data_IF_695802296712
#
_entry.id   IF_695802296712
#
_cell.length_a   1.000
_cell.length_b   1.000
_cell.length_c   1.000
_cell.angle_alpha   90.00
_cell.angle_beta   90.00
_cell.angle_gamma   90.00
#
_symmetry.space_group_name_H-M   'P 1'
#
loop_
_entity.id
_entity.type
_entity.pdbx_description
1 polymer ?
#
# COMPACT_ATOMS: atom_id res chain seq x y z
N UNK A 1 8.60 -43.62 -88.47
CA UNK A 1 10.05 -42.90 -89.02
C UNK A 1 9.67 -41.84 -87.55
N UNK A 2 10.60 -42.24 -86.99
CA UNK A 2 11.66 -40.57 -86.32
C UNK A 2 10.58 -39.88 -85.93
N UNK A 3 10.98 -39.34 -84.66
CA UNK A 3 12.25 -39.15 -83.84
C UNK A 3 11.88 -38.52 -82.34
N UNK A 4 13.28 -38.69 -81.65
CA UNK A 4 13.59 -38.01 -80.74
C UNK A 4 13.28 -36.80 -79.63
N UNK A 5 13.31 -37.41 -78.21
CA UNK A 5 13.91 -36.79 -77.37
C UNK A 5 13.76 -35.53 -77.19
N UNK A 6 13.36 -34.97 -75.42
CA UNK A 6 13.80 -34.12 -74.99
C UNK A 6 13.78 -34.43 -73.54
N UNK A 7 14.49 -34.33 -73.05
CA UNK A 7 14.60 -34.86 -71.12
C UNK A 7 14.41 -33.42 -70.19
N UNK A 8 13.09 -33.14 -70.10
CA UNK A 8 13.43 -31.65 -68.72
C UNK A 8 13.10 -32.71 -67.56
N UNK A 9 14.34 -32.48 -66.39
CA UNK A 9 14.39 -32.25 -65.38
C UNK A 9 13.76 -31.58 -64.61
N UNK A 10 12.37 -32.09 -63.68
CA UNK A 10 12.10 -31.65 -62.82
C UNK A 10 12.53 -31.23 -61.79
N UNK A 11 13.20 -30.38 -61.12
CA UNK A 11 13.99 -30.25 -60.22
C UNK A 11 13.21 -29.87 -59.04
N UNK A 12 12.68 -30.70 -58.15
CA UNK A 12 11.73 -30.73 -57.00
C UNK A 12 12.66 -29.67 -55.87
N UNK A 13 12.00 -27.92 -55.95
CA UNK A 13 12.91 -27.20 -54.94
C UNK A 13 11.86 -27.52 -53.52
N UNK A 14 12.34 -28.46 -52.69
CA UNK A 14 11.52 -27.96 -51.64
C UNK A 14 12.07 -27.11 -50.76
N UNK A 15 10.53 -25.56 -50.95
CA UNK A 15 11.28 -24.78 -50.19
C UNK A 15 10.61 -25.11 -48.66
N UNK A 16 11.48 -24.72 -47.98
CA UNK A 16 11.32 -25.01 -46.39
C UNK A 16 10.97 -23.27 -45.78
N UNK A 17 9.96 -23.56 -45.73
CA UNK A 17 8.79 -22.14 -45.07
C UNK A 17 9.76 -22.50 -43.69
N UNK A 18 10.68 -21.68 -43.28
CA UNK A 18 10.94 -21.12 -42.00
C UNK A 18 10.30 -20.74 -41.98
N UNK A 19 9.19 -20.94 -40.67
CA UNK A 19 8.35 -20.40 -39.86
C UNK A 19 9.20 -19.42 -38.65
N UNK A 20 9.78 -18.38 -39.29
CA UNK A 20 10.14 -17.50 -37.95
C UNK A 20 9.30 -17.21 -37.17
N UNK A 21 9.13 -17.86 -35.81
CA UNK A 21 8.39 -17.54 -35.03
C UNK A 21 9.55 -16.15 -34.40
N UNK A 22 9.10 -15.33 -34.92
CA UNK A 22 9.37 -13.84 -33.94
C UNK A 22 9.22 -13.69 -32.59
N UNK A 23 10.81 -14.77 -31.99
CA UNK A 23 10.14 -14.43 -30.53
C UNK A 23 10.04 -12.86 -30.80
N UNK A 24 9.11 -12.53 -29.76
CA UNK A 24 8.67 -11.24 -29.26
C UNK A 24 10.29 -11.00 -28.38
N UNK A 25 11.25 -10.06 -29.10
CA UNK A 25 12.38 -9.88 -28.46
C UNK A 25 12.16 -9.31 -26.92
N UNK A 26 12.17 -10.06 -26.22
CA UNK A 26 11.59 -9.34 -24.36
C UNK A 26 12.35 -7.99 -24.67
N UNK A 27 11.29 -6.79 -24.11
CA UNK A 27 11.39 -5.49 -24.08
C UNK A 27 13.25 -5.53 -22.99
N UNK A 28 14.18 -4.82 -23.71
CA UNK A 28 15.43 -4.38 -23.13
C UNK A 28 15.08 -3.59 -21.98
N UNK A 29 13.84 -3.14 -21.92
CA UNK A 29 13.62 -2.16 -20.52
C UNK A 29 12.88 -2.68 -19.83
N UNK A 30 12.66 -2.29 -18.39
CA UNK A 30 12.29 -2.62 -17.17
C UNK A 30 10.99 -1.47 -17.23
N UNK A 31 10.23 -1.80 -16.83
CA UNK A 31 8.78 -1.25 -17.04
C UNK A 31 8.09 -1.18 -15.26
N UNK A 32 7.96 -0.51 -14.60
CA UNK A 32 7.51 -0.20 -13.63
C UNK A 32 5.81 0.61 -13.67
N UNK A 33 4.96 0.13 -13.46
CA UNK A 33 3.67 0.39 -13.60
C UNK A 33 2.99 0.62 -12.22
N UNK A 34 2.77 2.16 -11.62
CA UNK A 34 2.06 2.31 -10.45
C UNK A 34 0.44 2.94 -10.62
N UNK A 35 -0.14 1.70 -10.06
CA UNK A 35 -1.47 1.74 -9.90
C UNK A 35 -1.98 2.36 -8.73
N UNK A 36 -2.27 3.87 -8.58
CA UNK A 36 -2.82 4.57 -7.83
C UNK A 36 -3.83 4.97 -7.69
N UNK A 37 -4.47 5.90 -7.20
CA UNK A 37 -5.81 6.57 -6.76
C UNK A 37 -5.62 8.22 -7.02
N UNK A 38 -5.64 9.03 -8.04
CA UNK A 38 -5.58 10.02 -8.61
C UNK A 38 -7.12 11.48 -8.49
N UNK A 39 -7.94 10.66 -8.78
CA UNK A 39 -9.03 11.59 -8.54
C UNK A 39 -9.78 10.53 -8.08
N UNK A 40 -10.25 9.85 -6.97
CA UNK A 40 -10.64 9.43 -5.86
C UNK A 40 -10.95 9.36 -4.35
N UNK A 41 -11.34 8.93 -3.43
CA UNK A 41 -11.17 9.74 -2.14
C UNK A 41 -10.02 9.55 -1.61
N UNK A 42 -9.06 8.94 -2.03
CA UNK A 42 -7.67 8.74 -1.21
C UNK A 42 -6.48 9.10 -2.32
N UNK A 43 -7.27 10.32 -3.04
CA UNK A 43 -6.26 10.80 -4.30
C UNK A 43 -5.17 11.77 -3.22
N UNK A 44 -6.13 12.52 -2.08
CA UNK A 44 -5.28 13.21 -1.15
C UNK A 44 -3.52 13.25 -0.64
N UNK A 45 -4.06 11.46 -0.29
CA UNK A 45 -2.60 10.93 0.48
C UNK A 45 -1.55 9.62 -0.50
N UNK A 46 -2.18 9.85 -0.92
CA UNK A 46 -1.63 8.94 -2.81
C UNK A 46 -0.90 9.48 -3.59
N UNK A 47 -2.11 9.52 -4.88
CA UNK A 47 -1.70 10.34 -6.24
C UNK A 47 -0.54 10.05 -6.86
N UNK A 48 -0.13 11.52 -7.11
CA UNK A 48 0.80 11.88 -8.16
C UNK A 48 2.30 11.64 -6.97
N UNK A 49 2.48 11.70 -5.84
CA UNK A 49 3.02 11.09 -4.80
C UNK A 49 3.73 9.93 -4.87
N UNK A 50 2.82 8.87 -4.89
CA UNK A 50 3.16 7.68 -5.45
C UNK A 50 3.78 7.71 -6.19
N UNK A 51 3.92 8.25 -7.28
CA UNK A 51 4.29 7.92 -9.24
C UNK A 51 6.02 8.50 -8.50
N UNK A 52 6.08 9.98 -7.95
CA UNK A 52 7.13 10.50 -7.16
C UNK A 52 7.91 10.16 -6.83
N UNK A 53 7.39 9.03 -5.25
CA UNK A 53 7.95 8.25 -5.40
C UNK A 53 9.13 7.11 -5.79
N UNK A 54 8.26 6.37 -6.38
CA UNK A 54 9.02 5.04 -7.64
C UNK A 54 9.50 6.18 -8.31
N UNK A 55 9.79 7.46 -8.96
CA UNK A 55 11.00 8.23 -10.08
C UNK A 55 12.43 8.33 -9.17
N UNK A 56 11.91 8.91 -8.23
CA UNK A 56 13.22 9.36 -7.48
C UNK A 56 13.56 8.13 -7.45
N UNK A 57 13.12 6.96 -6.83
CA UNK A 57 14.19 5.55 -6.30
C UNK A 57 14.55 5.23 -8.09
N UNK A 58 14.28 5.13 -9.22
CA UNK A 58 14.46 4.97 -10.50
C UNK A 58 16.15 5.75 -11.00
N UNK A 59 15.43 7.32 -10.09
CA UNK A 59 16.56 8.23 -10.60
C UNK A 59 18.03 8.05 -9.46
N UNK A 60 17.71 7.48 -8.13
CA UNK A 60 18.88 6.77 -7.14
C UNK A 60 19.35 6.16 -7.34
N UNK A 61 18.86 4.91 -8.24
CA UNK A 61 19.31 3.78 -8.35
C UNK A 61 20.03 3.70 -10.18
N UNK A 62 20.21 5.11 -10.76
CA UNK A 62 21.09 5.51 -11.81
C UNK A 62 20.15 4.98 -13.33
N UNK A 63 18.83 5.26 -13.46
CA UNK A 63 17.90 5.00 -14.08
C UNK A 63 17.80 3.31 -14.74
N UNK A 64 18.54 2.57 -14.45
CA UNK A 64 19.07 1.51 -14.79
C UNK A 64 19.37 -0.14 -13.93
N UNK A 65 18.74 -1.17 -14.03
CA UNK A 65 19.24 -2.37 -13.26
C UNK A 65 19.60 -3.29 -14.47
N UNK A 66 20.63 -4.44 -13.78
CA UNK A 66 21.01 -5.38 -14.56
C UNK A 66 21.49 -4.70 -16.10
N UNK A 67 21.89 -3.69 -16.91
CA UNK A 67 21.81 -3.27 -17.67
C UNK A 67 20.85 -2.41 -18.53
N UNK A 68 19.84 -2.77 -18.27
CA UNK A 68 18.41 -2.31 -18.94
C UNK A 68 18.34 -1.64 -17.99
N UNK A 69 17.54 -0.38 -19.08
CA UNK A 69 16.93 1.22 -18.97
C UNK A 69 15.46 0.91 -18.05
N UNK A 70 15.59 1.90 -16.96
CA UNK A 70 14.28 1.95 -16.42
C UNK A 70 13.23 2.98 -16.75
N UNK A 71 11.82 1.83 -16.93
CA UNK A 71 10.77 3.24 -17.12
C UNK A 71 9.44 3.05 -16.27
N UNK A 72 9.09 4.15 -15.92
CA UNK A 72 7.81 4.21 -14.64
C UNK A 72 6.60 4.87 -15.33
N UNK A 73 5.83 3.87 -15.72
CA UNK A 73 4.23 4.36 -15.94
C UNK A 73 3.20 4.53 -15.05
N UNK A 74 2.36 5.21 -15.05
CA UNK A 74 1.25 5.12 -14.18
C UNK A 74 -0.27 5.36 -14.72
N UNK A 75 -1.34 5.02 -14.13
CA UNK A 75 -2.79 5.14 -13.99
C UNK A 75 -3.33 5.57 -12.79
N UNK A 76 -4.76 6.00 -13.02
CA UNK A 76 -5.76 6.43 -11.95
C UNK A 76 -6.77 5.34 -12.09
N UNK A 77 -6.87 4.45 -10.55
CA UNK A 77 -7.76 3.41 -10.62
C UNK A 77 -8.99 3.92 -9.85
N UNK A 78 -8.84 5.70 -9.52
CA UNK A 78 -10.32 5.68 -8.80
C UNK A 78 -10.87 5.27 -7.73
N UNK A 79 -9.80 4.89 -7.17
CA UNK A 79 -10.68 3.66 -5.76
C UNK A 79 -11.43 2.37 -6.54
N UNK A 80 -11.24 2.31 -7.70
CA UNK A 80 -12.55 1.33 -8.32
C UNK A 80 -11.66 -0.05 -8.42
N UNK A 81 -12.32 -1.10 -7.75
CA UNK A 81 -11.62 -2.86 -8.43
C UNK A 81 -11.22 -3.20 -9.78
N UNK A 82 -12.61 -2.80 -10.58
CA UNK A 82 -12.49 -3.53 -11.96
C UNK A 82 -11.72 -2.71 -12.87
N UNK A 83 -11.13 -1.17 -12.18
CA UNK A 83 -10.34 -0.04 -13.33
C UNK A 83 -9.30 -0.56 -13.72
N UNK A 84 -8.93 -0.88 -11.61
CA UNK A 84 -7.29 -1.95 -11.37
C UNK A 84 -6.76 -2.55 -12.10
N UNK A 85 -8.21 -3.62 -12.26
CA UNK A 85 -7.86 -5.10 -12.63
C UNK A 85 -7.86 -4.76 -14.27
N UNK A 86 -8.45 -4.09 -14.80
CA UNK A 86 -8.73 -3.64 -15.99
C UNK A 86 -7.08 -3.20 -16.83
N UNK A 87 -6.88 -2.51 -16.07
CA UNK A 87 -5.29 -1.44 -15.96
C UNK A 87 -3.92 -2.43 -16.17
N UNK A 88 -4.16 -3.49 -15.21
CA UNK A 88 -3.06 -4.25 -14.81
C UNK A 88 -3.12 -4.95 -15.62
N UNK A 89 -4.18 -5.68 -16.33
CA UNK A 89 -4.31 -7.28 -17.29
C UNK A 89 -3.61 -6.25 -18.65
N UNK A 90 -4.37 -5.13 -19.39
CA UNK A 90 -3.24 -4.57 -20.27
C UNK A 90 -2.46 -4.24 -20.04
N UNK A 91 -1.88 -3.79 -19.00
CA UNK A 91 -0.28 -3.51 -18.72
C UNK A 91 0.89 -4.71 -18.97
N UNK A 92 0.30 -5.77 -18.10
CA UNK A 92 0.46 -7.32 -18.19
C UNK A 92 0.96 -7.84 -19.63
N UNK A 93 -0.55 -7.81 -20.70
CA UNK A 93 -0.40 -8.73 -21.18
C UNK A 93 -0.34 -7.68 -22.67
N UNK A 94 -0.22 -6.12 -22.62
CA UNK A 94 0.08 -6.22 -23.99
C UNK A 94 0.86 -4.65 -23.58
N UNK A 95 1.35 -4.23 -22.80
CA UNK A 95 2.55 -2.76 -22.64
C UNK A 95 3.74 -3.77 -22.21
N UNK A 96 3.94 -4.76 -21.45
CA UNK A 96 4.93 -5.63 -21.24
C UNK A 96 5.63 -4.91 -19.86
N UNK A 97 4.77 -4.73 -18.61
CA UNK A 97 4.82 -4.32 -17.43
C UNK A 97 5.44 -5.52 -16.41
N UNK A 98 6.46 -5.00 -15.62
CA UNK A 98 7.26 -6.38 -15.05
C UNK A 98 6.79 -5.98 -13.70
N UNK A 99 6.94 -4.82 -13.42
CA UNK A 99 6.58 -4.94 -11.94
C UNK A 99 5.07 -3.85 -11.58
N UNK A 100 4.27 -4.46 -10.88
CA UNK A 100 2.60 -3.71 -10.43
C UNK A 100 3.51 -3.15 -9.00
N UNK A 101 3.19 -1.52 -9.31
CA UNK A 101 3.38 -0.88 -7.89
C UNK A 101 2.02 -0.02 -7.38
N UNK A 102 2.03 0.21 -5.71
CA UNK A 102 1.26 0.67 -4.93
C UNK A 102 -0.30 0.37 -5.05
N UNK A 103 -1.11 -0.02 -6.05
CA UNK A 103 -2.36 -0.69 -5.93
C UNK A 103 -3.21 -0.19 -5.02
N UNK A 104 -3.24 1.30 -4.91
CA UNK A 104 -4.16 1.18 -3.73
C UNK A 104 -5.41 0.87 -3.77
N UNK A 105 -6.34 0.84 -2.56
CA UNK A 105 -7.59 0.38 -2.57
C UNK A 105 -7.37 -1.29 -2.22
N UNK A 106 -7.70 -1.92 -1.09
CA UNK A 106 -7.54 -3.35 -0.78
C UNK A 106 -8.69 -4.29 -1.32
N UNK A 107 -9.56 -3.53 -1.45
CA UNK A 107 -10.65 -4.85 -3.10
C UNK A 107 -9.64 -4.49 -4.20
N UNK A 108 -9.04 -3.37 -4.77
CA UNK A 108 -8.26 -2.91 -5.80
C UNK A 108 -7.42 -4.36 -5.85
N UNK A 109 -6.26 -4.50 -4.54
CA UNK A 109 -5.56 -5.11 -4.48
C UNK A 109 -5.47 -6.96 -4.27
N UNK A 110 -6.35 -6.84 -3.62
CA UNK A 110 -6.76 -8.13 -3.46
C UNK A 110 -7.02 -8.92 -5.02
N UNK A 111 -7.77 -7.98 -5.71
CA UNK A 111 -8.48 -8.42 -7.47
C UNK A 111 -6.96 -8.66 -8.05
N UNK A 112 -6.07 -7.34 -8.16
CA UNK A 112 -4.95 -7.01 -8.96
C UNK A 112 -3.90 -8.36 -8.11
N UNK A 113 -3.79 -8.70 -7.02
CA UNK A 113 -2.52 -9.90 -6.76
C UNK A 113 -2.82 -11.23 -7.07
N UNK A 114 -4.18 -11.27 -7.11
CA UNK A 114 -4.69 -12.60 -8.02
C UNK A 114 -4.10 -12.54 -9.53
N UNK A 115 -4.38 -11.99 -10.45
CA UNK A 115 -3.94 -11.86 -11.60
C UNK A 115 -2.14 -11.53 -11.89
N UNK A 116 -1.60 -11.09 -10.90
CA UNK A 116 -0.53 -10.75 -11.13
C UNK A 116 0.09 -12.38 -10.36
N UNK A 117 -0.09 -13.04 -9.93
CA UNK A 117 0.03 -14.68 -9.23
C UNK A 117 -0.06 -15.54 -11.03
N UNK A 118 -1.38 -15.39 -11.51
CA UNK A 118 -1.84 -15.77 -12.25
C UNK A 118 -1.18 -16.09 -13.83
N UNK A 119 -0.42 -14.67 -14.18
CA UNK A 119 0.72 -14.13 -15.12
C UNK A 119 1.74 -14.54 -14.68
N UNK A 120 2.77 -14.87 -13.88
CA UNK A 120 3.81 -14.95 -13.08
C UNK A 120 4.32 -13.64 -12.98
N UNK A 121 3.52 -12.14 -12.17
CA UNK A 121 4.85 -11.09 -12.42
C UNK A 121 5.13 -10.92 -10.89
N UNK A 122 5.24 -9.59 -10.72
CA UNK A 122 5.57 -9.02 -9.32
C UNK A 122 4.43 -8.37 -8.98
N UNK A 123 4.01 -7.73 -7.82
CA UNK A 123 3.43 -7.27 -7.33
C UNK A 123 3.77 -6.62 -5.92
N UNK A 124 4.01 -5.21 -5.98
CA UNK A 124 4.60 -4.68 -4.28
C UNK A 124 3.20 -3.77 -4.38
N UNK A 125 2.72 -4.03 -3.02
CA UNK A 125 1.45 -3.34 -2.48
C UNK A 125 1.75 -2.19 -1.49
N UNK A 126 1.84 -1.21 -1.78
CA UNK A 126 1.80 -0.24 -1.21
C UNK A 126 1.02 1.13 0.02
N UNK A 127 0.32 1.02 -1.07
CA UNK A 127 -1.12 2.18 -1.12
C UNK A 127 -2.46 1.23 -0.36
N UNK A 128 -2.73 0.23 -0.38
CA UNK A 128 -4.10 -0.64 0.28
C UNK A 128 -3.18 -1.36 1.75
N UNK A 129 -4.19 -1.46 2.32
CA UNK A 129 -3.72 -1.83 4.00
C UNK A 129 -4.59 -2.92 4.36
N UNK A 130 -5.24 -3.98 3.57
CA UNK A 130 -5.95 -5.18 4.29
C UNK A 130 -4.83 -6.18 5.06
N UNK A 131 -4.61 -5.76 6.49
CA UNK A 131 -4.26 -7.40 6.67
C UNK A 131 -3.82 -9.16 5.74
N UNK A 132 -5.67 -9.20 5.33
CA UNK A 132 -6.01 -10.09 4.39
C UNK A 132 -5.12 -10.25 3.10
N UNK A 133 -4.37 -9.12 2.54
CA UNK A 133 -3.39 -9.25 1.44
C UNK A 133 -2.35 -10.64 1.68
N UNK A 134 -1.40 -10.36 3.11
CA UNK A 134 -0.59 -11.26 3.39
C UNK A 134 -1.43 -12.44 4.35
N UNK A 135 -2.70 -12.06 4.74
CA UNK A 135 -3.17 -13.23 5.49
C UNK A 135 -3.96 -14.65 4.45
N UNK A 136 -5.23 -14.29 4.07
CA UNK A 136 -5.91 -15.59 3.53
C UNK A 136 -5.52 -15.70 1.71
N UNK A 137 -5.11 -14.20 1.31
CA UNK A 137 -4.79 -13.85 -0.12
C UNK A 137 -3.77 -13.97 -0.25
N UNK A 138 -2.74 -14.43 0.58
CA UNK A 138 -1.48 -13.88 0.25
C UNK A 138 -1.09 -14.91 -0.73
N UNK A 139 -0.05 -14.57 -1.86
CA UNK A 139 0.55 -15.48 -2.60
C UNK A 139 1.89 -15.22 -2.83
N UNK A 140 3.24 -15.84 -3.48
CA UNK A 140 4.33 -15.84 -3.97
C UNK A 140 4.52 -14.36 -4.46
N UNK A 141 3.77 -14.33 -5.36
CA UNK A 141 4.24 -13.26 -6.53
C UNK A 141 4.28 -11.42 -5.87
N UNK A 142 3.01 -11.55 -4.79
CA UNK A 142 3.05 -10.42 -3.92
C UNK A 142 3.37 -9.94 -2.92
N UNK A 143 3.70 -8.71 -2.59
CA UNK A 143 4.51 -8.14 -1.03
C UNK A 143 3.69 -7.12 -0.90
N UNK A 144 3.67 -7.05 0.43
CA UNK A 144 2.84 -5.92 1.35
C UNK A 144 3.71 -5.11 1.97
N UNK A 145 4.17 -3.74 1.55
CA UNK A 145 5.39 -2.74 1.84
C UNK A 145 4.83 -2.10 3.11
N UNK A 146 3.46 -1.43 2.17
CA UNK A 146 2.75 -0.62 3.48
C UNK A 146 2.72 -0.54 4.96
N UNK A 147 1.89 0.03 5.30
CA UNK A 147 1.04 0.09 6.68
C UNK A 147 0.04 -1.17 6.59
N UNK A 148 -0.55 -2.09 7.46
CA UNK A 148 -1.71 -2.53 7.49
C UNK A 148 -2.54 -2.58 8.16
N UNK A 149 -3.92 -3.21 8.12
CA UNK A 149 -4.68 -2.40 9.46
C UNK A 149 -4.38 -3.64 10.38
N UNK A 150 -3.72 -4.58 10.30
CA UNK A 150 -3.19 -5.35 12.15
C UNK A 150 -2.31 -4.50 13.21
N UNK A 151 -1.33 -3.86 12.20
CA UNK A 151 -0.07 -2.98 12.82
C UNK A 151 -0.87 -2.06 13.25
N UNK A 152 -2.45 -0.98 13.06
CA UNK A 152 -2.32 -0.11 12.90
C UNK A 152 -3.78 -0.43 14.29
N UNK A 153 -4.21 -1.47 14.22
CA UNK A 153 -5.11 -2.09 15.26
C UNK A 153 -4.24 -2.23 16.44
N UNK A 154 -3.00 -2.84 16.63
CA UNK A 154 -2.18 -3.51 17.30
C UNK A 154 -1.99 -2.48 18.48
N UNK A 155 -1.04 -1.03 17.67
CA UNK A 155 -0.79 -0.16 18.13
C UNK A 155 -1.98 0.65 18.80
N UNK A 156 -3.09 0.99 18.42
CA UNK A 156 -3.74 2.14 19.08
C UNK A 156 -5.17 1.25 19.70
N UNK A 157 -5.59 0.29 19.49
CA UNK A 157 -6.26 -0.47 20.73
C UNK A 157 -5.65 -0.53 21.05
N UNK A 158 -4.53 -1.35 21.32
CA UNK A 158 -3.87 -1.42 22.44
C UNK A 158 -3.35 -0.32 23.48
N UNK A 159 -3.08 0.67 22.95
CA UNK A 159 -2.39 1.87 24.05
C UNK A 159 -4.50 2.62 24.78
N UNK A 160 -4.94 2.59 23.65
CA UNK A 160 -7.16 2.87 24.56
C UNK A 160 -6.93 2.20 25.53
N UNK A 161 -7.08 0.49 25.14
CA UNK A 161 -7.34 -0.20 26.67
C UNK A 161 -6.34 -0.78 27.41
N UNK A 162 -4.69 0.23 27.64
CA UNK A 162 -4.28 0.24 29.00
C UNK A 162 -4.78 1.55 29.39
N UNK A 163 -5.36 2.38 28.94
CA UNK A 163 -6.15 3.60 29.44
C UNK A 163 -7.41 3.64 30.59
N UNK A 164 -8.10 2.56 29.77
CA UNK A 164 -8.86 1.74 30.83
C UNK A 164 -10.29 2.09 29.65
N UNK A 165 -9.82 2.13 28.24
CA UNK A 165 -10.87 2.94 27.37
C UNK A 165 -11.82 1.70 26.78
N UNK A 166 -12.27 0.49 27.45
CA UNK A 166 -12.64 -0.46 27.43
C UNK A 166 -14.03 -1.13 26.90
N UNK A 167 -14.83 -0.26 26.20
CA UNK A 167 -16.04 -0.23 25.63
C UNK A 167 -15.96 0.62 24.39
N UNK A 168 -16.22 -0.15 22.94
CA UNK A 168 -16.07 0.31 21.59
C UNK A 168 -17.30 0.12 20.92
N UNK A 169 -17.57 1.35 20.14
CA UNK A 169 -18.44 0.86 18.41
C UNK A 169 -17.51 1.27 17.64
N UNK A 170 -18.03 0.63 16.11
CA UNK A 170 -16.89 1.02 15.43
C UNK A 170 -18.08 1.76 14.52
N UNK A 171 -17.52 2.79 13.86
CA UNK A 171 -17.77 3.74 12.44
C UNK A 171 -16.62 2.86 10.91
N UNK A 172 -17.67 2.64 10.43
CA UNK A 172 -16.59 1.11 9.15
C UNK A 172 -16.99 1.74 7.84
N UNK A 173 -16.10 2.01 7.33
CA UNK A 173 -16.55 2.39 5.48
C UNK A 173 -16.58 0.59 5.27
N UNK A 174 -17.79 0.99 4.21
CA UNK A 174 -18.34 -0.57 3.55
C UNK A 174 -17.87 -1.16 2.47
N UNK A 175 -16.30 -1.25 2.57
CA UNK A 175 -15.21 -2.19 1.81
C UNK A 175 -14.12 -2.70 2.37
N UNK A 176 -13.00 -4.07 1.87
CA UNK A 176 -12.32 -4.56 2.64
C UNK A 176 -11.57 -4.36 3.67
N UNK A 177 -10.99 -2.89 3.13
CA UNK A 177 -10.25 -2.02 4.00
C UNK A 177 -10.83 -1.87 5.60
N UNK A 178 -12.12 -1.68 5.23
CA UNK A 178 -12.60 -1.15 6.68
C UNK A 178 -12.92 -2.57 7.57
N UNK A 179 -13.78 -3.61 6.38
CA UNK A 179 -13.80 -5.01 7.10
C UNK A 179 -12.06 -5.62 7.95
N UNK A 180 -11.52 -5.43 7.04
CA UNK A 180 -10.13 -5.79 8.07
C UNK A 180 -10.31 -5.43 8.73
N UNK A 181 -9.87 -3.69 9.38
CA UNK A 181 -9.43 -2.84 10.14
C UNK A 181 -10.21 -3.14 11.14
N UNK A 182 -11.61 -2.98 11.29
CA UNK A 182 -12.67 -3.70 12.25
C UNK A 182 -12.36 -4.93 12.75
N UNK A 183 -12.85 -5.75 12.21
CA UNK A 183 -12.26 -7.22 12.02
C UNK A 183 -10.97 -7.56 13.53
N UNK A 184 -9.64 -6.86 13.09
CA UNK A 184 -8.32 -7.03 13.53
C UNK A 184 -8.83 -6.05 14.99
N UNK A 185 -8.71 -4.71 15.14
CA UNK A 185 -9.62 -3.90 16.18
C UNK A 185 -10.26 -4.74 17.30
N UNK A 186 -11.37 -5.25 16.61
CA UNK A 186 -12.14 -5.70 17.37
C UNK A 186 -11.50 -7.51 17.98
N UNK A 187 -10.42 -8.04 17.53
CA UNK A 187 -9.60 -9.03 17.92
C UNK A 187 -8.62 -8.71 18.70
N UNK A 188 -8.57 -7.44 18.31
CA UNK A 188 -7.18 -6.86 19.87
C UNK A 188 -7.82 -6.46 21.13
N UNK A 189 -8.93 -5.46 20.91
CA UNK A 189 -9.83 -5.27 21.99
C UNK A 189 -10.39 -6.47 22.98
N UNK A 190 -11.04 -7.57 22.24
CA UNK A 190 -11.52 -8.84 22.97
C UNK A 190 -10.53 -9.34 23.59
N UNK A 191 -9.21 -9.62 22.40
CA UNK A 191 -8.14 -10.14 23.65
C UNK A 191 -7.58 -9.33 24.73
N UNK A 192 -7.66 -8.15 24.84
CA UNK A 192 -7.22 -7.44 25.66
C UNK A 192 -8.38 -7.30 27.08
N UNK A 193 -9.94 -8.34 27.13
CA UNK A 193 -10.63 -7.79 27.86
C UNK A 193 -11.95 -6.84 27.40
N UNK A 194 -11.76 -6.07 26.27
CA UNK A 194 -12.44 -5.43 26.30
C UNK A 194 -13.85 -5.52 25.63
N UNK A 195 -14.58 -4.94 25.72
CA UNK A 195 -16.02 -4.96 24.36
C UNK A 195 -16.10 -4.04 23.31
N UNK A 196 -16.69 -5.04 22.30
CA UNK A 196 -17.17 -4.50 20.52
C UNK A 196 -18.84 -4.21 21.23
N UNK A 197 -19.52 -3.35 21.65
CA UNK A 197 -20.77 -2.87 21.64
C UNK A 197 -21.76 -2.76 20.54
N UNK A 198 -20.70 -2.88 19.30
CA UNK A 198 -21.19 -2.78 17.76
C UNK A 198 -20.83 -2.51 16.52
N UNK A 199 -21.12 -2.01 15.45
CA UNK A 199 -20.60 -1.20 14.51
C UNK A 199 -21.63 -0.46 13.72
N UNK A 200 -21.52 0.01 12.74
CA UNK A 200 -22.54 0.67 11.96
C UNK A 200 -21.47 0.96 10.97
N UNK A 201 -22.04 0.56 9.40
CA UNK A 201 -21.23 0.72 7.84
C UNK A 201 -22.20 1.94 6.81
N UNK A 202 -20.49 2.49 6.64
CA UNK A 202 -21.19 3.85 5.69
C UNK A 202 -20.89 3.39 4.37
N UNK A 203 -21.46 3.52 2.78
CA UNK A 203 -20.84 3.70 1.59
C UNK A 203 -19.78 4.40 1.54
N UNK A 204 -18.61 3.97 0.73
CA UNK A 204 -17.36 5.05 0.65
C UNK A 204 -18.16 6.28 -0.34
N UNK A 205 -17.42 7.35 -0.02
CA UNK A 205 -18.11 8.78 -0.51
C UNK A 205 -19.34 9.32 -0.14
N UNK A 206 -19.46 8.65 1.32
CA UNK A 206 -20.53 9.20 2.09
C UNK A 206 -20.18 10.86 2.32
N UNK A 207 -21.33 11.63 1.92
CA UNK A 207 -21.27 13.71 2.41
C UNK A 207 -21.86 14.09 4.05
N UNK A 208 -22.73 13.43 4.13
CA UNK A 208 -23.43 13.25 5.21
C UNK A 208 -23.39 11.99 6.07
N UNK A 209 -22.68 12.37 7.14
CA UNK A 209 -22.35 11.11 8.31
C UNK A 209 -23.26 11.60 9.62
N UNK A 210 -24.11 12.32 9.45
CA UNK A 210 -25.01 12.84 10.75
C UNK A 210 -25.68 11.35 11.34
N UNK A 211 -26.77 10.65 10.61
CA UNK A 211 -27.28 9.46 11.14
C UNK A 211 -26.22 8.19 11.46
N UNK A 212 -25.03 8.39 11.11
CA UNK A 212 -23.92 7.19 11.53
C UNK A 212 -23.05 7.81 13.16
N UNK A 213 -23.04 9.20 13.15
CA UNK A 213 -22.22 9.74 14.32
C UNK A 213 -23.33 9.66 15.35
N UNK A 214 -24.49 10.16 14.93
CA UNK A 214 -26.02 9.58 15.76
C UNK A 214 -26.15 8.39 16.55
N UNK A 215 -26.11 7.41 15.73
CA UNK A 215 -25.72 5.83 16.32
C UNK A 215 -25.07 5.29 16.69
N UNK A 216 -23.70 6.10 16.34
CA UNK A 216 -22.48 5.47 17.18
C UNK A 216 -22.44 5.89 18.39
N UNK A 217 -22.77 7.54 18.47
CA UNK A 217 -23.05 8.25 19.90
C UNK A 217 -23.95 7.59 21.05
N UNK A 218 -25.14 7.31 20.61
CA UNK A 218 -26.34 6.66 20.80
C UNK A 218 -25.70 5.20 21.83
N UNK A 219 -24.65 4.61 21.14
CA UNK A 219 -24.03 3.40 21.96
C UNK A 219 -23.85 3.36 22.77
N UNK A 220 -23.05 4.68 23.44
CA UNK A 220 -22.43 4.83 25.19
C UNK A 220 -21.61 4.18 24.62
N UNK A 221 -20.72 3.85 24.28
CA UNK A 221 -18.98 3.54 24.35
C UNK A 221 -18.29 4.68 24.44
N UNK A 222 -17.00 4.12 25.46
CA UNK A 222 -15.98 5.16 25.74
C UNK A 222 -15.41 5.39 24.17
N UNK A 223 -15.53 4.54 23.53
CA UNK A 223 -14.30 4.94 22.08
C UNK A 223 -14.86 4.46 20.33
N UNK A 224 -15.15 5.50 19.80
CA UNK A 224 -15.65 5.23 18.54
C UNK A 224 -14.63 4.81 17.54
N UNK A 225 -14.25 3.78 16.68
CA UNK A 225 -13.27 2.92 16.42
C UNK A 225 -13.84 3.78 14.75
N UNK A 226 -13.33 4.61 14.59
CA UNK A 226 -12.95 5.13 13.03
C UNK A 226 -12.28 4.47 12.16
N UNK A 227 -13.46 3.26 11.51
CA UNK A 227 -12.43 2.17 10.46
C UNK A 227 -12.64 3.12 9.29
N UNK A 228 -11.95 3.90 8.86
CA UNK A 228 -12.12 4.97 7.83
C UNK A 228 -10.74 5.49 7.11
N UNK A 229 -10.62 6.05 5.98
CA UNK A 229 -9.38 6.77 5.28
C UNK A 229 -10.08 8.24 4.55
N UNK A 230 -8.69 9.08 4.22
CA UNK A 230 -8.98 9.65 2.93
C UNK A 230 -10.12 10.69 3.03
N UNK A 231 -11.32 11.46 2.58
CA UNK A 231 -11.96 12.12 2.17
C UNK A 231 -13.34 11.67 3.65
N UNK A 232 -13.58 10.40 3.33
CA UNK A 232 -14.49 10.10 4.48
C UNK A 232 -14.29 9.95 5.55
N UNK A 233 -13.57 9.83 6.22
CA UNK A 233 -12.54 9.97 7.82
C UNK A 233 -12.71 11.28 7.75
N UNK A 234 -12.14 12.26 7.09
CA UNK A 234 -12.08 13.39 7.53
C UNK A 234 -13.11 14.41 7.28
N UNK A 235 -14.50 13.66 6.53
CA UNK A 235 -15.73 14.58 7.13
C UNK A 235 -16.35 14.11 8.36
N UNK A 236 -16.11 12.57 8.52
CA UNK A 236 -16.89 12.31 9.52
C UNK A 236 -16.34 12.54 10.91
N UNK A 237 -15.20 12.97 10.69
CA UNK A 237 -13.91 13.30 12.44
C UNK A 237 -14.35 15.00 12.24
N UNK A 238 -14.85 16.32 11.38
CA UNK A 238 -15.38 17.40 11.19
C UNK A 238 -16.58 17.12 11.58
N UNK A 239 -17.37 16.62 11.21
CA UNK A 239 -18.80 16.26 11.63
C UNK A 239 -19.56 15.61 13.13
N UNK A 240 -18.55 14.92 13.40
CA UNK A 240 -18.62 14.12 14.77
C UNK A 240 -18.07 15.95 15.79
N UNK A 241 -16.69 16.69 15.71
CA UNK A 241 -16.58 17.62 16.01
C UNK A 241 -17.42 18.53 15.99
N UNK A 242 -18.43 18.81 15.14
CA UNK A 242 -19.44 20.00 14.98
C UNK A 242 -20.71 19.24 16.15
N UNK A 243 -21.05 18.28 16.15
CA UNK A 243 -21.87 17.64 17.11
C UNK A 243 -21.45 17.54 18.53
N UNK A 244 -20.53 17.76 18.66
CA UNK A 244 -19.51 17.82 20.19
C UNK A 244 -19.14 16.53 20.32
N UNK A 245 -19.29 15.16 19.96
CA UNK A 245 -19.34 13.69 19.61
C UNK A 245 -17.79 13.38 20.76
N UNK A 246 -16.90 13.83 20.03
CA UNK A 246 -15.28 14.01 20.71
C UNK A 246 -15.18 14.92 21.80
N UNK A 247 -16.35 15.02 22.70
CA UNK A 247 -16.25 15.94 23.67
C UNK A 247 -16.54 14.66 25.00
N UNK A 248 -17.19 13.76 24.66
CA UNK A 248 -17.99 12.32 25.13
C UNK A 248 -17.32 11.36 25.32
N UNK A 249 -16.75 10.83 23.93
CA UNK A 249 -16.33 9.29 23.61
C UNK A 249 -15.15 9.63 22.61
N UNK A 250 -13.94 9.00 22.86
CA UNK A 250 -12.89 9.08 21.96
C UNK A 250 -12.98 8.71 20.85
N UNK A 251 -12.22 9.90 19.75
CA UNK A 251 -11.97 8.78 18.46
C UNK A 251 -10.77 8.04 18.41
N UNK A 252 -11.07 6.37 17.79
CA UNK A 252 -9.78 6.08 17.79
C UNK A 252 -9.77 5.99 16.18
N UNK A 253 -8.38 6.90 15.61
CA UNK A 253 -8.84 7.07 14.28
C UNK A 253 -7.45 6.22 13.66
N UNK A 254 -8.07 5.32 12.68
CA UNK A 254 -6.78 4.14 12.23
C UNK A 254 -6.51 4.35 10.58
N UNK A 255 -7.16 4.60 9.94
CA UNK A 255 -6.76 5.66 8.38
C UNK A 255 -6.24 6.41 8.50
N UNK A 256 -5.32 7.07 9.21
CA UNK A 256 -5.06 8.51 9.26
C UNK A 256 -3.39 8.98 8.64
N UNK A 257 -3.19 9.59 7.59
CA UNK A 257 -2.19 10.12 7.77
C UNK A 257 -1.84 11.21 8.02
N UNK A 258 -0.26 11.98 7.36
CA UNK A 258 -0.17 12.95 8.31
C UNK A 258 -0.36 14.07 7.15
N UNK A 259 -1.46 14.11 6.19
CA UNK A 259 -2.17 15.17 5.92
C UNK A 259 -3.21 15.26 6.01
N UNK A 260 -3.84 14.55 6.69
CA UNK A 260 -5.10 14.23 6.70
C UNK A 260 -5.47 15.62 8.45
N UNK A 261 -4.17 15.92 9.17
CA UNK A 261 -4.32 16.53 10.31
C UNK A 261 -4.01 18.13 9.92
N UNK A 262 -3.44 18.91 9.16
CA UNK A 262 -4.20 19.83 8.58
C UNK A 262 -5.38 20.26 7.80
N UNK A 263 -5.69 18.83 7.14
CA UNK A 263 -6.76 19.03 6.34
C UNK A 263 -8.16 19.00 7.14
N UNK A 264 -7.86 18.16 8.64
CA UNK A 264 -9.37 18.04 9.44
C UNK A 264 -9.34 18.80 10.38
N UNK A 265 -7.71 19.53 10.79
CA UNK A 265 -7.39 20.46 11.93
C UNK A 265 -6.84 20.37 12.97
N UNK A 266 -6.15 20.74 13.49
CA UNK A 266 -5.43 20.40 14.59
C UNK A 266 -6.02 20.59 15.53
N UNK A 267 -6.27 21.46 15.92
CA UNK A 267 -7.34 21.48 17.47
C UNK A 267 -8.61 19.77 17.37
N UNK A 268 -8.82 19.70 16.41
CA UNK A 268 -9.82 18.54 16.36
C UNK A 268 -8.78 16.92 16.38
N UNK A 269 -7.51 17.09 15.83
CA UNK A 269 -6.60 16.00 15.74
C UNK A 269 -5.77 16.03 16.93
N UNK A 270 -5.64 17.39 17.98
CA UNK A 270 -4.35 16.78 18.82
C UNK A 270 -4.09 15.78 19.40
N UNK A 271 -3.29 14.89 19.94
CA UNK A 271 -3.58 14.05 21.25
C UNK A 271 -3.66 12.60 20.61
N UNK A 272 -4.09 12.65 19.43
CA UNK A 272 -4.81 11.37 18.22
C UNK A 272 -2.87 10.93 17.89
N UNK A 273 -3.59 9.26 18.44
CA UNK A 273 -2.27 8.38 18.41
C UNK A 273 -2.35 7.46 17.12
N UNK A 274 -1.23 7.31 16.35
CA UNK A 274 -1.35 6.28 15.52
C UNK A 274 -0.07 5.79 14.50
N UNK A 275 0.11 4.63 14.22
CA UNK A 275 1.23 4.20 14.07
C UNK A 275 1.70 3.73 12.46
N UNK A 276 2.64 4.18 12.41
CA UNK A 276 2.97 4.75 10.53
C UNK A 276 4.73 3.69 10.64
N UNK A 277 5.27 3.82 9.22
CA UNK A 277 6.22 3.24 8.85
C UNK A 277 7.31 3.95 8.37
N UNK A 278 6.66 5.20 8.63
CA UNK A 278 7.58 6.58 7.79
C UNK A 278 7.51 7.85 8.82
N UNK A 279 7.53 8.60 9.09
CA UNK A 279 7.70 10.15 9.31
C UNK A 279 9.06 10.83 8.70
N UNK A 280 8.49 12.09 7.69
CA UNK A 280 9.61 12.62 6.91
C UNK A 280 10.80 13.61 7.55
N UNK A 281 10.46 14.13 9.10
CA UNK A 281 11.15 15.12 9.68
C UNK A 281 11.53 14.04 11.03
N UNK A 282 12.05 12.70 10.57
CA UNK A 282 12.14 11.64 11.56
C UNK A 282 13.67 11.85 11.53
N UNK A 283 14.67 11.63 11.07
CA UNK A 283 16.49 11.49 10.23
C UNK A 283 16.39 12.60 9.74
N UNK A 284 18.37 12.99 9.55
CA UNK A 284 18.76 13.42 8.09
C UNK A 284 18.19 12.82 7.15
N UNK A 285 17.99 11.41 6.73
CA UNK A 285 17.87 11.16 5.41
C UNK A 285 16.81 11.04 5.24
N UNK A 286 15.42 10.73 6.29
CA UNK A 286 14.10 11.00 5.32
C UNK A 286 14.18 13.06 5.62
N UNK A 287 15.14 13.60 5.90
CA UNK A 287 14.57 14.92 5.65
C UNK A 287 15.23 15.51 4.53
N UNK A 288 16.35 14.81 4.20
CA UNK A 288 17.27 15.21 2.81
C UNK A 288 16.03 14.24 1.75
N UNK A 289 15.41 13.23 2.07
CA UNK A 289 14.72 12.89 1.15
C UNK A 289 13.62 13.94 0.66
N UNK A 290 12.58 14.22 1.95
CA UNK A 290 11.77 15.47 2.00
C UNK A 290 11.87 16.44 1.12
N UNK A 291 13.41 17.17 1.27
CA UNK A 291 13.67 18.23 0.61
C UNK A 291 14.27 18.36 -1.10
N UNK A 292 13.54 16.73 -1.46
CA UNK A 292 13.90 16.58 -3.02
C UNK A 292 12.65 16.12 -3.16
N UNK A 293 11.38 15.70 -2.92
CA UNK A 293 10.34 14.82 -2.80
C UNK A 293 9.15 16.30 -3.34
N UNK A 294 9.63 17.22 -1.66
CA UNK A 294 8.41 18.31 -2.04
C UNK A 294 8.13 19.21 -3.15
N UNK A 295 9.39 19.53 -4.01
CA UNK A 295 8.85 20.21 -5.02
C UNK A 295 7.86 19.63 -6.05
N UNK A 296 7.78 18.19 -6.30
CA UNK A 296 7.40 17.70 -6.77
C UNK A 296 6.33 17.40 -6.83
N UNK A 297 5.59 17.32 -5.07
CA UNK A 297 4.57 17.14 -4.72
C UNK A 297 3.71 18.47 -4.21
N UNK A 298 4.26 19.51 -4.65
CA UNK A 298 3.18 20.90 -4.76
C UNK A 298 3.89 21.36 -3.31
N UNK A 299 5.06 21.35 -2.88
CA UNK A 299 5.73 21.46 -1.87
C UNK A 299 5.54 20.78 -0.44
N UNK A 300 4.63 19.56 -0.41
CA UNK A 300 4.42 19.04 0.56
C UNK A 300 5.25 17.71 0.64
N UNK A 301 5.91 17.46 2.28
CA UNK A 301 6.47 16.73 2.19
C UNK A 301 6.26 15.02 2.23
N UNK A 302 6.80 14.17 1.68
CA UNK A 302 6.30 12.82 1.52
C UNK A 302 5.47 12.11 2.73
N UNK A 303 4.34 11.99 2.16
CA UNK A 303 3.62 11.08 3.26
C UNK A 303 3.99 9.53 3.18
N UNK A 304 3.66 8.88 4.19
CA UNK A 304 4.29 7.36 4.23
C UNK A 304 3.64 6.81 3.44
N UNK A 305 3.21 6.86 2.27
CA UNK A 305 2.55 6.05 0.91
C UNK A 305 3.63 6.23 0.09
N UNK A 306 3.97 7.50 -0.12
CA UNK A 306 5.55 8.00 -0.78
C UNK A 306 6.53 7.23 -0.30
N UNK A 307 6.59 7.68 0.66
CA UNK A 307 8.34 7.07 0.51
C UNK A 307 8.26 5.40 0.90
N UNK A 308 6.81 4.71 1.20
CA UNK A 308 7.22 3.03 0.97
C UNK A 308 6.77 2.71 -0.90
N UNK A 309 6.64 3.74 -1.75
CA UNK A 309 6.60 3.36 -3.06
C UNK A 309 8.37 3.80 -3.64
N UNK A 310 8.62 4.68 -2.98
CA UNK A 310 10.24 4.69 -3.29
C UNK A 310 10.86 3.21 -2.79
N UNK A 311 10.83 3.27 -1.22
CA UNK A 311 10.99 1.47 -0.75
C UNK A 311 10.95 0.71 -1.97
N UNK A 312 9.75 -0.09 -2.36
CA UNK A 312 9.58 -0.90 -2.83
C UNK A 312 10.17 -0.94 -4.34
N UNK A 313 9.80 0.23 -4.95
CA UNK A 313 10.94 0.36 -6.25
C UNK A 313 12.18 0.26 -6.58
N UNK A 314 12.79 0.81 -4.72
CA UNK A 314 14.57 0.43 -4.34
C UNK A 314 14.31 -0.93 -4.34
N UNK A 315 14.30 -1.89 -3.65
CA UNK A 315 14.06 -2.86 -3.31
C UNK A 315 13.97 -3.80 -4.08
N UNK A 316 13.08 -3.97 -5.59
CA UNK A 316 12.58 -4.67 -6.76
C UNK A 316 13.53 -3.90 -7.96
N UNK A 317 14.67 -3.01 -7.83
CA UNK A 317 15.90 -2.24 -8.68
C UNK A 317 16.82 -3.29 -8.08
N UNK A 318 17.25 -4.00 -6.89
CA UNK A 318 18.06 -4.41 -6.18
C UNK A 318 18.01 -5.99 -5.93
N UNK A 319 16.51 -6.29 -6.66
CA UNK A 319 16.30 -7.63 -7.08
C UNK A 319 16.63 -8.06 -7.91
N UNK A 320 16.22 -7.28 -9.72
CA UNK A 320 16.72 -7.34 -10.75
C UNK A 320 18.05 -7.10 -10.92
N UNK A 321 18.96 -6.22 -10.21
CA UNK A 321 20.47 -6.62 -10.54
C UNK A 321 21.01 -7.51 -9.82
N UNK A 322 20.34 -7.99 -8.83
CA UNK A 322 21.14 -9.40 -7.66
C UNK A 322 20.78 -10.45 -8.74
N UNK A 323 19.79 -10.87 -9.34
CA UNK A 323 19.02 -11.48 -9.93
C UNK A 323 19.99 -11.59 -11.53
N UNK A 324 20.13 -10.36 -11.91
CA UNK A 324 20.55 -10.38 -12.99
C UNK A 324 20.02 -10.00 -14.37
N UNK A 325 18.32 -10.06 -14.33
CA UNK A 325 17.46 -10.44 -15.17
C UNK A 325 16.54 -9.88 -14.21
N UNK A 326 15.57 -9.85 -15.52
CA UNK A 326 14.43 -8.53 -14.50
C UNK A 326 13.15 -10.21 -14.82
N UNK A 327 13.71 -11.67 -15.38
CA UNK A 327 12.59 -12.71 -15.08
C UNK A 327 12.15 -13.11 -13.83
N UNK A 328 10.79 -13.03 -13.52
CA UNK A 328 9.79 -12.66 -12.61
C UNK A 328 10.12 -13.92 -11.74
N UNK A 329 10.49 -15.17 -12.04
CA UNK A 329 11.37 -16.16 -10.59
C UNK A 329 12.10 -16.00 -10.12
N UNK A 330 13.62 -15.67 -10.75
CA UNK A 330 14.45 -15.14 -10.32
C UNK A 330 14.66 -13.99 -9.27
N UNK A 331 13.24 -12.36 -10.05
CA UNK A 331 13.73 -11.72 -9.17
C UNK A 331 12.44 -11.95 -8.03
N UNK A 332 11.58 -12.50 -7.87
CA UNK A 332 10.80 -12.94 -6.22
C UNK A 332 11.69 -13.83 -5.22
N UNK A 333 12.51 -14.56 -6.17
CA UNK A 333 13.42 -15.35 -4.88
C UNK A 333 14.39 -14.72 -5.05
N UNK A 334 14.77 -13.25 -5.44
CA UNK A 334 15.98 -11.87 -5.07
C UNK A 334 15.61 -11.44 -3.70
N UNK A 335 13.69 -11.03 -4.00
CA UNK A 335 13.05 -10.12 -2.80
C UNK A 335 12.82 -10.77 -1.50
N UNK A 336 12.68 -12.21 -1.47
CA UNK A 336 12.66 -12.65 -0.09
C UNK A 336 14.35 -12.82 0.69
N UNK A 337 15.17 -13.19 -0.45
CA UNK A 337 16.32 -13.48 0.18
C UNK A 337 17.18 -12.28 0.32
N UNK A 338 16.93 -11.03 -0.13
CA UNK A 338 17.74 -9.78 0.07
C UNK A 338 16.73 -8.85 1.26
N UNK A 339 18.13 -8.53 2.20
CA UNK A 339 17.51 -7.80 2.81
C UNK A 339 17.12 -6.24 2.58
N UNK A 340 15.86 -5.77 3.34
CA UNK A 340 15.40 -4.54 2.85
C UNK A 340 16.01 -3.65 3.95
N UNK A 341 17.02 -2.32 3.65
CA UNK A 341 17.92 -1.01 3.89
C UNK A 341 18.05 -0.29 2.90
N UNK A 342 17.07 1.21 3.53
CA UNK A 342 16.88 2.19 3.31
C UNK A 342 16.21 3.09 4.50
N UNK A 343 16.49 4.31 4.22
CA UNK A 343 15.78 5.77 4.92
C UNK A 343 14.23 5.32 5.32
N UNK A 344 13.28 3.57 4.88
CA UNK A 344 12.47 4.03 5.00
C UNK A 344 12.28 2.19 5.99
N UNK A 345 13.01 1.82 5.46
CA UNK A 345 13.35 0.59 6.02
C UNK A 345 14.77 0.23 7.04
N UNK A 346 14.84 0.23 7.77
CA UNK A 346 15.92 -0.40 8.54
C UNK A 346 16.04 -1.45 9.07
N UNK A 347 16.86 -2.01 8.22
CA UNK A 347 16.95 -3.51 9.30
C UNK A 347 15.72 -4.34 8.92
N UNK A 348 15.03 -4.30 7.89
CA UNK A 348 13.73 -4.77 7.10
C UNK A 348 14.26 -6.31 6.57
N UNK A 349 13.36 -6.95 6.44
CA UNK A 349 13.34 -8.51 5.75
C UNK A 349 11.47 -8.89 5.42
N UNK A 350 11.15 -9.57 4.42
CA UNK A 350 10.31 -10.32 3.42
C UNK A 350 10.24 -11.32 4.25
N UNK A 351 9.08 -11.51 4.26
CA UNK A 351 8.48 -12.67 5.19
C UNK A 351 7.95 -13.70 4.28
N UNK A 352 7.59 -15.09 4.47
CA UNK A 352 7.09 -15.59 3.22
C UNK A 352 5.78 -15.71 3.19
N UNK A 353 5.06 -15.00 4.17
CA UNK A 353 3.76 -14.52 3.20
C UNK A 353 3.61 -13.01 2.78
N UNK A 354 4.64 -12.55 1.98
CA UNK A 354 5.12 -11.77 1.31
C UNK A 354 4.97 -10.41 2.42
N UNK A 355 4.67 -10.22 3.63
CA UNK A 355 4.79 -9.15 4.46
C UNK A 355 6.33 -8.83 4.46
N UNK A 356 6.60 -7.30 4.52
CA UNK A 356 7.76 -6.50 5.00
C UNK A 356 7.40 -6.41 6.35
N UNK A 357 8.58 -7.10 7.34
CA UNK A 357 8.95 -6.86 8.69
C UNK A 357 9.86 -5.55 8.85
N UNK A 358 9.62 -4.63 9.85
CA UNK A 358 10.52 -3.49 9.96
C UNK A 358 9.97 -2.75 11.24
N UNK A 359 11.02 -1.92 12.02
CA UNK A 359 10.23 -1.79 13.11
C UNK A 359 9.26 -0.26 12.43
N UNK A 360 8.13 0.12 13.28
CA UNK A 360 7.18 0.74 13.08
C UNK A 360 7.00 2.09 14.16
N UNK A 361 6.54 3.49 14.23
CA UNK A 361 6.92 4.25 14.40
C UNK A 361 5.21 4.73 15.01
N UNK A 362 5.00 4.74 16.79
CA UNK A 362 3.98 5.62 17.31
C UNK A 362 4.18 6.85 17.17
N UNK A 363 3.47 7.77 16.39
CA UNK A 363 3.22 8.96 16.44
C UNK A 363 2.09 9.87 17.18
N UNK A 364 2.12 11.06 17.85
CA UNK A 364 1.18 11.44 18.23
C UNK A 364 1.19 12.95 17.31
N UNK A 365 -0.33 13.26 17.34
CA UNK A 365 -0.57 14.58 16.45
C UNK A 365 -0.08 16.02 17.97
N UNK A 366 0.30 17.03 17.51
CA UNK A 366 0.62 17.40 18.25
C UNK A 366 -0.48 18.50 18.78
N UNK A 367 -0.39 19.37 20.16
CA UNK A 367 -0.77 20.36 20.62
C UNK A 367 -0.71 21.94 19.42
N UNK A 368 -2.26 22.52 18.85
CA UNK A 368 -1.68 23.79 18.25
C UNK A 368 -0.43 24.37 18.19
N UNK A 369 -0.34 24.63 19.51
CA UNK A 369 0.94 25.58 20.38
C UNK A 369 2.13 25.06 20.14
N UNK A 370 2.43 23.86 19.42
CA UNK A 370 3.36 23.12 19.35
C UNK A 370 4.01 23.24 17.97
N UNK A 371 3.01 23.40 16.92
CA UNK A 371 3.42 23.51 15.84
C UNK A 371 4.38 24.66 15.27
N UNK A 372 5.43 24.20 14.55
CA UNK A 372 6.31 25.79 13.99
C UNK A 372 5.83 25.85 12.68
N UNK A 373 5.35 24.89 11.79
CA UNK A 373 5.15 24.79 10.33
C UNK A 373 3.71 23.87 9.96
N UNK A 374 3.63 23.50 9.15
CA UNK A 374 2.37 22.66 8.55
C UNK A 374 2.57 21.66 8.65
N UNK A 375 3.50 21.35 8.36
CA UNK A 375 3.65 19.56 8.62
C UNK A 375 4.59 19.15 9.36
N UNK A 376 4.63 20.22 10.06
CA UNK A 376 5.41 19.68 12.16
C UNK A 376 4.19 19.38 12.89
N UNK A 377 3.24 18.36 12.13
CA UNK A 377 2.07 18.27 13.02
C UNK A 377 2.09 17.02 13.86
N UNK A 378 3.35 16.60 13.82
CA UNK A 378 3.38 15.08 14.59
C UNK A 378 4.76 14.92 15.18
N UNK A 379 4.35 14.22 16.44
CA UNK A 379 5.65 13.63 16.87
C UNK A 379 6.09 12.25 17.32
N UNK A 380 7.53 11.74 17.39
CA UNK A 380 7.64 10.26 17.81
C UNK A 380 7.41 10.04 19.23
N UNK A 381 6.32 8.81 19.46
CA UNK A 381 6.48 9.04 20.66
C UNK A 381 7.26 7.83 20.95
N UNK A 382 7.66 6.74 20.20
CA UNK A 382 8.39 5.67 20.43
C UNK A 382 8.47 4.74 19.12
N UNK A 383 9.23 3.95 19.36
CA UNK A 383 9.56 2.69 18.11
C UNK A 383 9.23 1.31 18.63
N UNK A 384 8.24 0.77 17.49
CA UNK A 384 7.44 -0.44 18.05
C UNK A 384 8.26 -1.19 17.19
N UNK A 385 9.34 -2.22 17.71
CA UNK A 385 9.71 -3.14 16.57
C UNK A 385 9.01 -4.41 15.65
N UNK A 386 9.55 -4.48 14.85
CA UNK A 386 8.44 -5.47 13.49
C UNK A 386 7.80 -6.92 14.11
N UNK A 387 9.09 -7.36 14.88
CA UNK A 387 7.64 -8.42 15.09
C UNK A 387 6.40 -8.18 15.95
N UNK A 388 6.54 -7.55 16.34
CA UNK A 388 5.26 -6.66 17.62
C UNK A 388 4.45 -5.86 16.91
N UNK A 389 4.44 -5.09 15.85
CA UNK A 389 3.91 -4.30 15.25
C UNK A 389 2.84 -5.15 13.99
N UNK A 390 3.68 -6.38 13.29
CA UNK A 390 2.96 -7.21 12.64
C UNK A 390 2.63 -8.60 13.31
N UNK A 391 1.20 -8.73 12.23
CA UNK A 391 0.63 -10.17 12.73
C UNK A 391 1.64 -11.15 13.44
N UNK A 392 1.92 -12.28 13.77
CA UNK A 392 2.77 -13.52 14.56
C UNK A 392 2.32 -13.90 12.78
N UNK A 393 3.54 -14.67 12.29
CA UNK A 393 3.23 -15.35 10.89
C UNK A 393 2.63 -16.75 11.07
N UNK A 394 2.49 -17.46 12.67
CA UNK A 394 1.54 -18.36 12.86
C UNK A 394 -0.27 -18.13 13.10
N UNK A 395 -0.27 -16.41 13.24
CA UNK A 395 -1.49 -16.81 12.74
C UNK A 395 -1.94 -15.61 11.71
N UNK A 396 -1.30 -15.40 10.39
CA UNK A 396 -1.58 -14.71 9.20
C UNK A 396 -2.15 -15.44 8.45
N UNK A 397 -3.07 -17.10 8.38
CA UNK A 397 -3.44 -17.08 8.08
C UNK A 397 -3.72 -17.69 6.60
N UNK A 398 -2.17 -17.43 6.30
CA UNK A 398 -1.83 -17.32 4.66
C UNK A 398 -0.99 -18.65 4.08
N UNK A 399 -2.22 -19.46 2.74
CA UNK A 399 -1.42 -20.34 2.52
C UNK A 399 -0.10 -20.89 2.14
N UNK A 400 0.55 -20.40 1.64
CA UNK A 400 2.09 -20.47 2.25
C UNK A 400 2.88 -21.09 3.58
N UNK A 401 1.94 -20.88 4.36
CA UNK A 401 2.92 -20.65 5.75
C UNK A 401 2.28 -21.89 6.08
N UNK A 402 0.88 -23.13 5.42
CA UNK A 402 1.00 -24.18 6.22
C UNK A 402 1.65 -25.15 5.17
N UNK A 403 2.85 -25.40 5.89
CA UNK A 403 3.69 -26.65 5.31
C UNK A 403 4.25 -26.95 6.83
#
# INVERSE_FOLDING_TARGET
>A
MLSRRSFAALSAGAGLASATRRARAASSTIKIGVITDMTGPLSSVLGMGSVEGARIAVEDFGGSAASMPVEVIFADHQSKADIALSIARKWIDEDGVDLLLDIANSAAAIAVQTLVRDKNKVGIITGAASSDITGKFCNRNSFHWGYDTYMQSAALAGELMREGEDTWYFLTIDYAFGHALEADATARIRKQGGKVLGSIRHPANTQDFSSFLLQAQASGAKVIGVANSGDDMERALKQGAEFGIWKKQKAAVFGMQMYNVPAIGQQIMQGIVHNSVFYWDRTDETRAFSKRFSPRNGGKPPAETHAVNYSGATQYLKAVKAAGTKDPDAVLNAMHELPVEDFVSVKGYVRKDGRLIRPTFLLQVKKPEEVKATWDCLEVKGIIPGEEAFRPLSESGCPLVKA
#
